data_IF_330379573800
#
_entry.id   IF_330379573800
#
_cell.length_a   1.000
_cell.length_b   1.000
_cell.length_c   1.000
_cell.angle_alpha   90.00
_cell.angle_beta   90.00
_cell.angle_gamma   90.00
#
_symmetry.space_group_name_H-M   'P 1'
#
loop_
_entity.id
_entity.type
_entity.pdbx_description
1 polymer ?
#
# COMPACT_ATOMS: atom_id res chain seq x y z
N UNK A 1 2.74 -6.58 9.24
CA UNK A 1 2.87 -6.32 7.87
C UNK A 1 2.70 -8.44 8.15
N UNK A 2 1.64 -8.78 6.98
CA UNK A 2 2.00 -10.57 6.74
C UNK A 2 2.47 -10.61 5.36
N UNK A 3 3.11 -10.89 5.04
CA UNK A 3 3.49 -11.35 3.73
C UNK A 3 3.72 -12.90 3.50
N UNK A 4 3.75 -13.32 2.57
CA UNK A 4 4.15 -14.58 1.96
C UNK A 4 4.93 -15.28 2.11
N UNK A 5 5.23 -16.67 2.23
CA UNK A 5 6.90 -17.18 1.79
C UNK A 5 6.98 -16.66 1.12
N UNK A 6 8.85 -16.42 1.34
CA UNK A 6 9.66 -16.47 0.28
C UNK A 6 9.55 -14.86 -0.67
N UNK A 7 8.89 -13.50 0.26
CA UNK A 7 8.47 -12.39 -0.18
C UNK A 7 9.45 -11.37 0.53
N UNK A 8 10.07 -10.24 0.40
CA UNK A 8 10.47 -8.91 1.12
C UNK A 8 10.07 -8.11 0.66
N UNK A 9 10.27 -6.48 1.29
CA UNK A 9 9.99 -5.25 1.20
C UNK A 9 10.86 -4.21 1.45
N UNK A 10 10.64 -3.12 0.44
CA UNK A 10 11.11 -2.29 0.57
C UNK A 10 10.05 -0.98 0.14
N UNK A 11 10.02 0.14 1.60
CA UNK A 11 9.23 1.25 1.29
C UNK A 11 10.27 2.69 1.21
N UNK A 12 9.60 3.43 0.27
CA UNK A 12 10.09 4.76 0.84
C UNK A 12 9.17 5.86 1.28
N UNK A 13 9.40 6.60 2.13
CA UNK A 13 8.52 7.15 2.71
C UNK A 13 9.20 8.08 4.00
N UNK A 14 8.16 9.24 3.93
CA UNK A 14 8.84 10.68 4.99
C UNK A 14 9.19 9.99 6.13
N UNK A 15 8.41 9.62 6.79
CA UNK A 15 8.63 8.65 8.18
C UNK A 15 7.35 7.55 8.32
N UNK A 16 7.94 7.26 9.59
CA UNK A 16 6.62 6.36 10.28
C UNK A 16 6.24 6.89 11.92
N UNK A 17 4.86 6.96 11.83
CA UNK A 17 4.18 7.34 13.21
C UNK A 17 4.05 6.32 13.93
N UNK A 18 4.33 5.98 15.42
CA UNK A 18 4.44 5.41 16.44
C UNK A 18 3.55 5.82 17.64
N UNK A 19 1.94 5.46 17.51
CA UNK A 19 1.31 6.07 18.98
C UNK A 19 0.19 5.04 19.77
N UNK A 20 -0.33 5.04 20.79
CA UNK A 20 -1.48 4.17 21.12
C UNK A 20 -2.03 3.29 20.13
N UNK A 21 -2.67 3.83 18.62
CA UNK A 21 -3.74 3.64 17.97
C UNK A 21 -2.95 2.70 17.24
N UNK A 22 -1.52 2.63 17.43
CA UNK A 22 -0.53 1.64 16.20
C UNK A 22 0.49 2.34 15.30
N UNK A 23 0.95 2.22 14.53
CA UNK A 23 2.11 2.19 13.65
C UNK A 23 1.48 2.85 12.01
N UNK A 24 2.19 3.76 11.38
CA UNK A 24 1.80 4.37 10.10
C UNK A 24 3.14 4.86 9.57
N UNK A 25 3.42 4.02 8.11
CA UNK A 25 3.84 5.11 7.33
C UNK A 25 3.64 6.27 6.93
N UNK A 26 3.74 7.14 6.66
CA UNK A 26 3.69 8.59 6.29
C UNK A 26 4.08 9.41 5.15
N UNK A 27 3.63 9.75 4.20
CA UNK A 27 4.37 10.74 3.24
C UNK A 27 3.59 11.38 2.57
N UNK A 28 3.86 12.57 1.74
CA UNK A 28 3.23 12.73 0.72
C UNK A 28 3.42 11.80 -0.94
N UNK A 29 4.26 11.29 -0.70
CA UNK A 29 4.42 10.23 -2.14
C UNK A 29 5.30 9.06 -1.70
N UNK A 30 4.49 8.15 -1.53
CA UNK A 30 5.32 6.60 -1.37
C UNK A 30 5.61 5.67 -2.66
N UNK A 31 6.41 4.67 -2.29
CA UNK A 31 6.72 3.81 -3.40
C UNK A 31 6.86 2.24 -2.24
N UNK A 32 5.83 1.64 -2.76
CA UNK A 32 6.09 0.20 -1.70
C UNK A 32 6.55 -0.69 -2.67
N UNK A 33 8.15 -1.53 -2.62
CA UNK A 33 8.24 -2.47 -3.60
C UNK A 33 8.19 -3.71 -3.10
N UNK A 34 7.55 -5.05 -3.59
CA UNK A 34 7.89 -6.22 -2.43
C UNK A 34 8.14 -7.11 -3.56
N UNK A 35 9.09 -7.61 -3.57
CA UNK A 35 9.82 -8.61 -3.99
C UNK A 35 9.26 -9.77 -4.00
N UNK A 36 8.79 -10.66 -4.86
CA UNK A 36 8.01 -11.55 -4.65
C UNK A 36 8.45 -12.87 -5.89
N UNK A 37 8.10 -14.25 -5.98
CA UNK A 37 8.82 -15.44 -6.69
C UNK A 37 7.91 -14.75 -8.26
N UNK A 38 8.46 -14.52 -9.65
CA UNK A 38 8.06 -14.67 -10.49
C UNK A 38 6.68 -15.03 -10.80
N UNK A 39 5.73 -14.78 -11.88
CA UNK A 39 4.24 -14.87 -11.75
C UNK A 39 3.40 -15.04 -10.42
N UNK A 40 4.22 -14.54 -9.85
CA UNK A 40 3.14 -14.65 -8.13
C UNK A 40 1.49 -14.59 -8.70
N UNK A 41 0.54 -14.96 -8.35
CA UNK A 41 -0.98 -14.56 -8.79
C UNK A 41 -1.67 -14.73 -7.10
N UNK A 42 -2.59 -13.48 -6.92
CA UNK A 42 -2.89 -13.47 -5.35
C UNK A 42 -3.44 -11.83 -5.57
N UNK A 43 -3.68 -11.47 -4.30
CA UNK A 43 -3.95 -10.28 -3.89
C UNK A 43 -3.32 -9.52 -2.85
N UNK A 44 -2.70 -8.23 -3.62
CA UNK A 44 -2.05 -7.08 -2.42
C UNK A 44 -3.36 -6.36 -1.40
N UNK A 45 -3.71 -6.28 -0.15
CA UNK A 45 -4.48 -5.45 0.72
C UNK A 45 -3.86 -4.43 1.33
N UNK A 46 -3.90 -3.52 1.42
CA UNK A 46 -3.26 -1.90 1.54
C UNK A 46 -4.42 -0.80 2.66
N UNK A 47 -3.74 -1.33 3.69
CA UNK A 47 -4.98 -0.33 4.84
C UNK A 47 -4.47 1.16 4.64
N UNK A 48 -5.45 1.99 4.74
CA UNK A 48 -5.31 3.69 5.12
C UNK A 48 -6.04 3.96 5.85
N UNK A 49 -5.49 4.92 6.74
CA UNK A 49 -6.59 5.24 7.64
C UNK A 49 -6.22 6.96 8.00
N UNK A 50 -7.06 7.85 7.90
CA UNK A 50 -6.56 9.37 8.19
C UNK A 50 -7.02 9.48 9.99
N UNK A 51 -6.36 9.46 10.81
CA UNK A 51 -6.21 9.27 12.17
C UNK A 51 -6.70 10.57 12.55
N UNK A 52 -5.84 11.35 12.10
CA UNK A 52 -6.44 12.71 12.76
C UNK A 52 -7.36 13.73 11.54
N UNK A 53 -8.79 13.30 10.86
CA UNK A 53 -9.89 13.29 10.37
C UNK A 53 -9.25 14.89 9.44
N UNK A 54 -8.03 14.88 8.81
CA UNK A 54 -7.42 15.99 8.34
C UNK A 54 -8.02 16.11 6.41
N UNK A 55 -8.81 15.08 6.22
CA UNK A 55 -9.20 15.41 5.19
C UNK A 55 -8.46 14.47 4.36
N UNK A 56 -7.51 13.36 4.53
CA UNK A 56 -7.00 12.63 3.58
C UNK A 56 -7.61 12.35 2.20
N UNK A 57 -6.86 12.34 1.23
CA UNK A 57 -7.27 11.73 -0.54
C UNK A 57 -5.74 11.67 -1.31
N UNK A 58 -6.25 10.95 -2.12
CA UNK A 58 -5.33 10.42 -2.95
C UNK A 58 -5.24 9.68 -4.38
N UNK A 59 -4.32 9.40 -4.84
CA UNK A 59 -4.11 8.89 -6.34
C UNK A 59 -2.85 7.64 -6.32
N UNK A 60 -3.48 6.25 -6.39
CA UNK A 60 -2.95 5.15 -5.67
C UNK A 60 -2.42 4.62 -7.29
N UNK A 61 -1.46 3.92 -7.51
CA UNK A 61 -0.71 3.45 -8.87
C UNK A 61 -0.21 2.14 -8.43
N UNK A 62 -0.96 1.21 -8.97
CA UNK A 62 -0.55 -0.38 -8.66
C UNK A 62 0.13 -0.79 -10.11
N UNK A 63 1.03 -1.33 -10.37
CA UNK A 63 1.64 -1.85 -11.98
C UNK A 63 0.89 -1.04 -12.78
N UNK A 64 1.20 0.12 -13.30
CA UNK A 64 0.31 1.37 -13.81
C UNK A 64 -1.21 1.54 -14.01
N UNK A 65 -1.63 0.53 -12.86
CA UNK A 65 -3.31 0.58 -12.71
C UNK A 65 -3.57 1.47 -11.55
N UNK A 66 -4.35 2.69 -12.04
CA UNK A 66 -5.26 3.84 -11.34
C UNK A 66 -6.13 3.59 -10.11
N UNK A 67 -5.93 3.93 -8.86
CA UNK A 67 -7.04 3.86 -8.18
C UNK A 67 -6.90 5.24 -7.48
N UNK A 68 -8.39 5.53 -7.05
CA UNK A 68 -8.22 6.92 -6.09
C UNK A 68 -8.73 6.45 -5.02
N UNK A 69 -8.27 6.92 -4.03
CA UNK A 69 -8.47 6.58 -2.64
C UNK A 69 -9.32 8.07 -2.03
N UNK A 70 -10.45 8.28 -1.39
CA UNK A 70 -11.52 8.63 -1.14
C UNK A 70 -11.25 9.07 0.50
N UNK A 71 -12.39 9.47 0.72
CA UNK A 71 -12.33 9.29 2.18
C UNK A 71 -12.17 8.30 3.13
N UNK A 72 -11.39 7.93 3.94
CA UNK A 72 -11.03 6.70 4.43
C UNK A 72 -10.95 7.32 5.90
N UNK A 73 -11.70 8.02 7.05
CA UNK A 73 -11.59 8.29 8.26
C UNK A 73 -11.58 7.37 9.19
N UNK A 74 -12.34 6.19 8.87
CA UNK A 74 -12.46 5.35 9.81
C UNK A 74 -11.62 3.83 9.46
N UNK A 75 -10.75 4.41 8.41
CA UNK A 75 -9.81 3.39 7.89
C UNK A 75 -10.48 2.27 6.83
N UNK A 76 -9.73 2.18 5.27
CA UNK A 76 -10.18 1.26 4.39
C UNK A 76 -8.90 0.54 3.68
N UNK A 77 -9.38 -0.39 3.48
CA UNK A 77 -8.58 -1.69 2.87
C UNK A 77 -8.83 -1.31 1.20
N UNK A 78 -7.61 -0.72 0.85
CA UNK A 78 -7.65 -0.67 -1.02
C UNK A 78 -7.21 -2.29 -1.29
N UNK A 79 -7.95 -3.15 -2.34
CA UNK A 79 -7.73 -4.73 -2.82
C UNK A 79 -7.02 -3.69 -3.82
N UNK A 80 -5.81 -4.82 -4.48
CA UNK A 80 -5.61 -4.94 -5.83
C UNK A 80 -4.60 -6.37 -6.32
N UNK A 81 -6.21 -6.60 -7.09
CA UNK A 81 -5.42 -7.79 -7.79
C UNK A 81 -3.94 -8.40 -8.24
N UNK A 82 -3.11 -8.76 -8.27
CA UNK A 82 -1.78 -9.25 -8.87
C UNK A 82 -2.46 -10.35 -9.72
N UNK A 83 -1.62 -9.93 -11.16
CA UNK A 83 -1.73 -11.07 -11.98
C UNK A 83 -0.56 -11.66 -11.77
N UNK A 84 -0.40 -12.45 -12.64
CA UNK A 84 1.13 -13.27 -13.58
C UNK A 84 2.16 -12.01 -14.16
N UNK A 85 1.47 -11.60 -14.87
CA UNK A 85 2.70 -10.26 -15.51
C UNK A 85 2.97 -9.56 -14.81
N UNK A 86 2.28 -8.77 -13.88
CA UNK A 86 2.89 -7.94 -12.99
C UNK A 86 4.02 -8.22 -12.09
N UNK A 87 4.14 -9.86 -12.05
CA UNK A 87 5.10 -9.94 -11.10
C UNK A 87 6.59 -10.89 -12.69
N UNK A 88 6.45 -10.60 -13.51
CA UNK A 88 7.95 -11.55 -14.14
C UNK A 88 8.88 -11.02 -14.16
N UNK A 89 9.08 -9.73 -13.51
CA UNK A 89 10.64 -9.09 -13.16
C UNK A 89 10.76 -9.44 -11.73
N UNK A 90 10.01 -10.63 -11.05
CA UNK A 90 10.04 -10.80 -9.51
C UNK A 90 9.80 -9.28 -8.52
N UNK A 91 8.87 -8.69 -8.90
CA UNK A 91 9.08 -7.15 -7.59
C UNK A 91 7.12 -7.21 -8.08
N UNK A 92 6.49 -6.01 -6.72
CA UNK A 92 5.15 -5.95 -7.40
C UNK A 92 5.22 -4.14 -6.95
N UNK A 93 5.03 -3.44 -7.18
CA UNK A 93 5.29 -1.93 -6.96
C UNK A 93 3.71 -1.29 -7.02
N UNK A 94 3.68 -0.56 -5.92
CA UNK A 94 2.68 0.42 -5.56
C UNK A 94 2.94 1.80 -5.19
N UNK A 95 2.50 2.78 -5.93
CA UNK A 95 2.76 3.77 -5.61
C UNK A 95 1.55 4.85 -5.16
N UNK A 96 1.97 5.79 -4.16
CA UNK A 96 1.14 6.80 -3.93
C UNK A 96 1.08 7.76 -3.90
N UNK A 97 0.33 8.89 -4.34
CA UNK A 97 0.66 10.68 -4.20
C UNK A 97 -0.82 11.02 -3.72
N UNK A 98 -0.57 12.16 -2.68
CA UNK A 98 -1.72 12.96 -1.75
C UNK A 98 -2.21 13.17 -3.17
N UNK A 99 -3.51 13.97 -2.56
CA UNK A 99 -4.63 14.52 -3.13
C UNK A 99 -4.77 15.79 -2.66
N UNK A 100 -5.48 15.48 -1.26
CA UNK A 100 -5.86 16.50 0.05
C UNK A 100 -5.10 16.13 1.12
N UNK A 101 -5.27 16.69 1.86
CA UNK A 101 -4.37 16.50 3.47
C UNK A 101 -3.49 16.71 3.28
N UNK A 102 -2.31 16.59 4.93
CA UNK A 102 -1.07 16.84 4.50
C UNK A 102 0.31 15.95 4.12
N UNK A 103 -0.66 14.82 3.95
CA UNK A 103 0.32 13.14 3.51
C UNK A 103 -0.95 12.04 3.60
N UNK A 104 -0.66 10.80 2.94
CA UNK A 104 -1.07 10.03 3.11
C UNK A 104 -0.85 8.76 4.12
N UNK A 105 -1.29 7.98 4.53
CA UNK A 105 -1.19 6.84 6.11
C UNK A 105 -1.13 5.59 5.53
N UNK A 106 0.09 4.52 5.19
CA UNK A 106 -0.10 2.91 5.27
C UNK A 106 -0.31 2.45 6.35
N UNK A 107 -1.30 1.61 7.59
CA UNK A 107 -1.17 1.25 8.38
C UNK A 107 -0.76 -0.02 8.86
N UNK A 108 -1.42 -0.77 7.40
CA UNK A 108 -1.32 -2.24 7.40
C UNK A 108 -1.08 -2.59 5.82
N UNK A 109 -0.30 -3.79 5.36
CA UNK A 109 -0.22 -4.91 4.11
C UNK A 109 -0.24 -5.81 4.19
N UNK A 110 -0.42 -6.85 3.18
CA UNK A 110 -1.20 -7.87 3.27
C UNK A 110 -1.29 -8.30 1.54
N UNK A 111 -0.10 -9.38 1.57
CA UNK A 111 -0.39 -9.83 0.12
C UNK A 111 -0.60 -11.14 0.50
N UNK A 112 -1.67 -11.66 -0.35
CA UNK A 112 -2.23 -13.16 -0.30
C UNK A 112 -1.77 -13.98 -1.30
N UNK A 113 -1.78 -14.88 -0.99
CA UNK A 113 -1.40 -15.58 -2.47
C UNK A 113 -2.90 -16.96 -2.70
N UNK A 114 -3.02 -16.70 -4.04
CA UNK A 114 -4.20 -17.69 -4.69
C UNK A 114 -3.86 -19.08 -4.90
N UNK A 115 -2.90 -19.47 -4.25
CA UNK A 115 -2.88 -20.85 -4.52
C UNK A 115 -3.64 -21.95 -4.47
#
# INVERSE_FOLDING_TARGET
MVISEGTSYNVKVDGTWKEEKGAAWHSKEMELVINCPQGFLGTLLVHFYDWNHNGRSGLLEFEGRKAKLGNHEEGEWVKFHVMREDSNDGKLVLKSKVNSGPNLMITKVVLLNDN
#
